data_IF_871635881272
#
_entry.id   IF_871635881272
#
_cell.length_a   1.000
_cell.length_b   1.000
_cell.length_c   1.000
_cell.angle_alpha   90.00
_cell.angle_beta   90.00
_cell.angle_gamma   90.00
#
_symmetry.space_group_name_H-M   'P 1'
#
loop_
_entity.id
_entity.type
_entity.pdbx_description
1 polymer ?
#
# COMPACT_ATOMS: atom_id res chain seq x y z
N UNK A 1 -77.63 -41.46 -19.68
CA UNK A 1 -78.43 -40.93 -20.30
C UNK A 1 -78.39 -39.01 -19.82
N UNK A 2 -78.13 -37.97 -20.84
CA UNK A 2 -77.18 -36.82 -20.09
C UNK A 2 -78.29 -35.78 -19.97
N UNK A 3 -78.22 -34.98 -19.13
CA UNK A 3 -79.44 -33.91 -18.37
C UNK A 3 -79.83 -33.60 -19.64
N UNK A 4 -79.26 -33.13 -20.95
CA UNK A 4 -79.54 -32.07 -21.45
C UNK A 4 -80.92 -33.17 -22.60
N UNK A 5 -80.29 -34.33 -22.66
CA UNK A 5 -81.36 -35.03 -23.38
C UNK A 5 -83.05 -35.55 -22.81
N UNK A 6 -82.83 -35.17 -21.38
CA UNK A 6 -83.92 -35.53 -20.69
C UNK A 6 -84.47 -33.81 -20.69
N UNK A 7 -84.06 -32.95 -20.35
CA UNK A 7 -84.53 -31.42 -20.76
C UNK A 7 -85.00 -31.58 -21.81
N UNK A 8 -84.82 -31.96 -22.84
CA UNK A 8 -85.26 -31.90 -24.21
C UNK A 8 -86.40 -32.77 -24.56
N UNK A 9 -86.36 -34.08 -23.92
CA UNK A 9 -87.89 -34.69 -24.18
C UNK A 9 -89.21 -33.92 -23.48
N UNK A 10 -88.54 -33.84 -22.09
CA UNK A 10 -89.78 -32.94 -21.15
C UNK A 10 -90.32 -31.61 -22.10
N UNK A 11 -89.05 -30.85 -22.86
CA UNK A 11 -89.72 -29.32 -23.33
C UNK A 11 -90.70 -29.55 -24.61
N UNK A 12 -90.31 -31.02 -25.03
CA UNK A 12 -90.99 -31.36 -26.13
C UNK A 12 -92.26 -31.65 -25.86
N UNK A 13 -92.78 -32.20 -24.75
CA UNK A 13 -93.53 -33.38 -24.34
C UNK A 13 -94.74 -31.54 -23.99
N UNK A 14 -94.49 -31.05 -22.82
CA UNK A 14 -94.76 -30.02 -22.72
C UNK A 14 -95.60 -29.07 -23.81
N UNK A 15 -94.29 -28.89 -24.67
CA UNK A 15 -94.87 -28.13 -26.13
C UNK A 15 -96.18 -28.90 -26.79
N UNK A 16 -96.01 -30.05 -26.59
CA UNK A 16 -97.24 -30.71 -27.55
C UNK A 16 -98.49 -30.63 -26.84
N UNK A 17 -98.57 -30.58 -25.23
CA UNK A 17 -99.69 -30.29 -24.48
C UNK A 17 -99.93 -28.56 -24.51
N UNK A 18 -99.24 -28.03 -25.17
CA UNK A 18 -99.97 -26.46 -25.67
C UNK A 18 -99.66 -25.75 -24.55
N UNK A 19 -98.60 -26.39 -23.68
CA UNK A 19 -98.36 -25.85 -21.66
C UNK A 19 -97.43 -24.55 -22.54
N UNK A 20 -96.32 -24.63 -22.88
CA UNK A 20 -95.43 -24.06 -23.98
C UNK A 20 -95.79 -23.37 -25.35
N UNK A 21 -95.15 -21.95 -25.31
CA UNK A 21 -94.84 -21.84 -26.76
C UNK A 21 -93.91 -22.56 -27.43
N UNK A 22 -93.71 -22.69 -28.49
CA UNK A 22 -92.88 -23.39 -29.16
C UNK A 22 -91.33 -22.50 -29.49
N UNK A 23 -91.86 -21.29 -29.45
CA UNK A 23 -90.58 -20.05 -29.26
C UNK A 23 -89.40 -21.00 -28.04
N UNK A 24 -90.17 -21.55 -27.04
CA UNK A 24 -89.11 -21.88 -25.83
C UNK A 24 -88.26 -22.85 -26.48
N UNK A 25 -88.69 -23.61 -27.36
CA UNK A 25 -87.89 -24.51 -27.60
C UNK A 25 -86.81 -24.22 -29.06
N UNK A 26 -86.98 -22.86 -29.79
CA UNK A 26 -86.41 -22.10 -30.37
C UNK A 26 -85.10 -21.26 -29.63
N UNK A 27 -85.34 -20.93 -28.38
CA UNK A 27 -84.53 -20.27 -27.68
C UNK A 27 -83.69 -20.78 -26.62
N UNK A 28 -84.28 -22.24 -26.33
CA UNK A 28 -83.22 -23.65 -26.21
C UNK A 28 -82.12 -24.28 -26.79
N UNK A 29 -82.32 -24.23 -27.93
CA UNK A 29 -81.54 -24.52 -29.06
C UNK A 29 -80.43 -23.67 -29.32
N UNK A 30 -80.40 -22.08 -29.11
CA UNK A 30 -79.60 -20.81 -29.74
C UNK A 30 -78.58 -20.41 -28.48
N UNK A 31 -78.64 -21.48 -27.40
CA UNK A 31 -77.43 -20.85 -26.36
C UNK A 31 -76.30 -22.41 -26.59
N UNK A 32 -75.31 -22.07 -27.60
CA UNK A 32 -73.86 -23.35 -27.08
C UNK A 32 -73.55 -22.89 -26.29
N UNK A 33 -73.89 -23.91 -24.85
CA UNK A 33 -73.04 -23.56 -23.82
C UNK A 33 -71.67 -24.37 -23.81
N UNK A 34 -71.67 -24.93 -24.82
CA UNK A 34 -70.62 -26.35 -25.17
C UNK A 34 -69.13 -25.02 -25.78
N UNK A 35 -69.66 -23.67 -26.43
CA UNK A 35 -68.26 -23.11 -27.32
C UNK A 35 -67.76 -22.27 -25.94
N UNK A 36 -68.85 -21.84 -24.92
CA UNK A 36 -68.59 -20.95 -23.87
C UNK A 36 -67.62 -21.15 -22.69
N UNK A 37 -67.47 -22.95 -22.64
CA UNK A 37 -66.47 -23.77 -21.77
C UNK A 37 -65.02 -23.99 -22.44
N UNK A 38 -65.02 -24.16 -23.67
CA UNK A 38 -64.09 -24.52 -24.42
C UNK A 38 -63.13 -22.59 -25.11
N UNK A 39 -64.05 -21.59 -24.83
CA UNK A 39 -63.36 -20.05 -24.81
C UNK A 39 -62.70 -19.83 -23.57
N UNK A 40 -63.18 -20.12 -21.85
CA UNK A 40 -62.68 -20.37 -20.98
C UNK A 40 -61.72 -21.20 -20.60
N UNK A 41 -61.41 -22.01 -21.42
CA UNK A 41 -60.61 -22.93 -20.77
C UNK A 41 -59.25 -22.34 -21.63
N UNK A 42 -59.12 -21.56 -23.18
CA UNK A 42 -58.43 -21.58 -23.68
C UNK A 42 -57.93 -20.17 -23.43
N UNK A 43 -59.02 -19.51 -22.58
CA UNK A 43 -58.58 -18.06 -21.68
C UNK A 43 -57.95 -17.94 -20.49
N UNK A 44 -58.21 -19.38 -20.13
CA UNK A 44 -57.19 -19.81 -18.68
C UNK A 44 -55.88 -20.32 -19.08
N UNK A 45 -55.89 -21.30 -20.01
CA UNK A 45 -54.68 -21.84 -20.56
C UNK A 45 -53.33 -20.49 -21.41
N UNK A 46 -54.08 -19.40 -22.10
CA UNK A 46 -53.51 -18.15 -22.65
C UNK A 46 -53.24 -17.48 -21.55
N UNK A 47 -54.10 -16.99 -20.54
CA UNK A 47 -53.37 -16.32 -19.42
C UNK A 47 -52.24 -16.90 -18.36
N UNK A 48 -52.20 -18.43 -17.91
CA UNK A 48 -51.37 -19.05 -17.85
C UNK A 48 -49.91 -19.28 -18.38
N UNK A 49 -50.17 -19.04 -19.84
CA UNK A 49 -48.77 -18.79 -20.86
C UNK A 49 -48.51 -17.58 -20.43
N UNK A 50 -49.25 -16.30 -20.66
CA UNK A 50 -48.72 -15.08 -20.36
C UNK A 50 -48.04 -14.97 -19.11
N UNK A 51 -48.79 -15.70 -18.13
CA UNK A 51 -47.93 -15.21 -16.49
C UNK A 51 -46.58 -15.97 -16.35
N UNK A 52 -46.61 -17.30 -17.19
CA UNK A 52 -45.32 -17.99 -17.40
C UNK A 52 -44.03 -17.29 -17.70
N UNK A 53 -44.46 -16.25 -19.21
CA UNK A 53 -44.05 -15.57 -19.89
C UNK A 53 -43.29 -14.34 -19.28
N UNK A 54 -44.14 -13.54 -18.20
CA UNK A 54 -43.87 -12.53 -17.51
C UNK A 54 -42.68 -12.71 -16.22
N UNK A 55 -43.34 -14.12 -15.75
CA UNK A 55 -42.16 -14.72 -14.75
C UNK A 55 -40.44 -15.29 -14.91
N UNK A 56 -40.66 -15.63 -16.46
CA UNK A 56 -39.55 -15.62 -16.53
C UNK A 56 -38.54 -14.61 -17.36
N UNK A 57 -39.69 -13.30 -17.73
CA UNK A 57 -39.02 -12.65 -18.37
C UNK A 57 -38.28 -11.58 -17.33
N UNK A 58 -39.07 -11.62 -15.96
CA UNK A 58 -38.53 -11.18 -14.48
C UNK A 58 -37.44 -11.74 -14.25
N UNK A 59 -37.22 -12.77 -14.11
CA UNK A 59 -36.27 -13.69 -14.12
C UNK A 59 -34.94 -13.48 -14.71
N UNK A 60 -35.07 -13.35 -15.97
CA UNK A 60 -33.89 -12.66 -17.11
C UNK A 60 -33.56 -11.07 -16.94
N UNK A 61 -34.49 -10.49 -16.24
CA UNK A 61 -34.39 -9.15 -16.14
C UNK A 61 -32.89 -9.05 -14.19
N UNK A 62 -33.56 -9.94 -13.88
CA UNK A 62 -33.30 -9.98 -12.54
C UNK A 62 -31.73 -10.57 -12.35
N UNK A 63 -31.81 -11.46 -13.57
CA UNK A 63 -29.98 -12.56 -13.87
C UNK A 63 -29.17 -11.63 -14.58
N UNK A 64 -29.52 -10.95 -14.98
CA UNK A 64 -28.90 -9.37 -16.60
C UNK A 64 -28.24 -8.62 -14.92
N UNK A 65 -29.15 -7.73 -14.32
CA UNK A 65 -29.03 -6.73 -13.31
C UNK A 65 -27.86 -7.52 -12.26
N UNK A 66 -27.71 -8.77 -11.76
CA UNK A 66 -27.15 -9.24 -10.86
C UNK A 66 -26.06 -9.18 -11.70
N UNK A 67 -25.78 -10.04 -13.24
CA UNK A 67 -24.79 -10.00 -14.05
C UNK A 67 -24.18 -8.71 -14.01
N UNK A 68 -24.58 -7.67 -14.40
CA UNK A 68 -24.19 -6.56 -14.30
C UNK A 68 -23.81 -5.78 -13.50
N UNK A 69 -24.36 -6.03 -11.86
CA UNK A 69 -23.87 -5.74 -11.00
C UNK A 69 -22.57 -6.49 -10.33
N UNK A 70 -22.63 -7.98 -10.76
CA UNK A 70 -21.43 -8.26 -10.18
C UNK A 70 -19.87 -8.08 -11.53
N UNK A 71 -20.30 -7.66 -12.77
CA UNK A 71 -19.59 -7.09 -13.20
C UNK A 71 -19.05 -5.73 -13.08
N UNK A 72 -19.73 -4.83 -12.42
CA UNK A 72 -19.54 -3.12 -12.51
C UNK A 72 -18.89 -3.73 -10.77
N UNK A 73 -19.03 -4.55 -10.08
CA UNK A 73 -18.33 -4.99 -9.03
C UNK A 73 -16.68 -5.71 -9.32
N UNK A 74 -16.84 -6.30 -9.83
CA UNK A 74 -15.32 -6.98 -10.20
C UNK A 74 -14.31 -5.54 -10.99
N UNK A 75 -14.76 -4.97 -12.04
CA UNK A 75 -14.30 -3.67 -12.50
C UNK A 75 -13.89 -2.47 -11.67
N UNK A 76 -14.75 -2.70 -10.48
CA UNK A 76 -14.14 -1.49 -10.07
C UNK A 76 -13.14 -2.04 -8.70
N UNK A 77 -13.40 -3.14 -8.26
CA UNK A 77 -11.96 -4.07 -7.37
C UNK A 77 -10.83 -4.01 -8.57
N UNK A 78 -11.08 -4.16 -10.35
CA UNK A 78 -9.80 -4.50 -10.73
C UNK A 78 -9.14 -3.25 -10.62
N UNK A 79 -9.80 -1.64 -10.97
CA UNK A 79 -9.51 -0.62 -11.23
C UNK A 79 -8.56 -0.66 -9.98
N UNK A 80 -9.30 -0.52 -8.66
CA UNK A 80 -8.67 -0.22 -7.31
C UNK A 80 -7.36 -0.82 -7.22
N UNK A 81 -7.35 -2.29 -7.76
CA UNK A 81 -6.06 -2.68 -7.60
C UNK A 81 -4.89 -2.32 -8.33
N UNK A 82 -5.65 -1.85 -9.70
CA UNK A 82 -4.65 -1.06 -10.72
C UNK A 82 -3.92 0.13 -10.11
N UNK A 83 -4.98 1.19 -9.34
CA UNK A 83 -4.59 2.48 -8.96
C UNK A 83 -3.49 2.03 -7.89
N UNK A 84 -3.73 1.39 -7.13
CA UNK A 84 -2.95 0.85 -5.82
C UNK A 84 -1.61 0.59 -6.35
N UNK A 85 -1.46 -0.77 -7.23
CA UNK A 85 -0.31 -0.93 -7.71
C UNK A 85 0.66 0.23 -8.32
N UNK A 86 -0.17 1.20 -9.64
CA UNK A 86 0.18 2.33 -9.77
C UNK A 86 0.60 3.07 -9.02
N UNK A 87 0.23 3.40 -7.79
CA UNK A 87 0.68 4.22 -6.50
C UNK A 87 2.25 3.75 -6.17
N UNK A 88 2.05 2.32 -5.67
CA UNK A 88 3.51 2.09 -5.43
C UNK A 88 4.29 1.81 -5.72
N UNK A 89 4.03 1.39 -7.09
CA UNK A 89 5.29 1.52 -8.23
C UNK A 89 5.90 3.43 -8.42
N UNK A 90 5.15 4.08 -8.65
CA UNK A 90 5.54 5.47 -8.45
C UNK A 90 5.95 5.98 -7.14
N UNK A 91 6.04 5.12 -5.86
CA UNK A 91 6.62 5.70 -4.49
C UNK A 91 7.61 5.18 -4.59
N UNK A 92 8.09 3.65 -5.34
CA UNK A 92 9.25 2.65 -5.48
C UNK A 92 10.12 3.46 -6.30
N UNK A 93 9.62 3.51 -7.52
CA UNK A 93 10.40 4.90 -8.18
C UNK A 93 10.78 6.36 -8.04
N UNK A 94 10.30 6.62 -6.85
CA UNK A 94 10.76 7.79 -6.31
C UNK A 94 11.72 7.26 -5.09
N UNK A 95 10.77 6.67 -4.94
CA UNK A 95 12.11 6.22 -3.39
C UNK A 95 13.84 6.29 -4.07
N UNK A 96 13.94 5.24 -4.71
CA UNK A 96 14.64 4.88 -5.67
C UNK A 96 15.46 6.16 -6.86
N UNK A 97 14.71 6.97 -7.25
CA UNK A 97 15.42 8.14 -7.67
C UNK A 97 15.95 8.77 -6.51
N UNK A 98 15.46 9.12 -5.73
CA UNK A 98 15.97 9.82 -4.05
C UNK A 98 17.39 8.99 -3.66
N UNK A 99 17.47 7.88 -3.90
CA UNK A 99 18.50 7.09 -3.45
C UNK A 99 19.53 6.90 -4.47
N UNK A 100 19.05 6.91 -5.96
CA UNK A 100 20.76 7.67 -6.55
C UNK A 100 20.87 9.22 -6.81
N UNK A 101 20.43 9.85 -6.46
CA UNK A 101 20.52 11.38 -5.87
C UNK A 101 20.96 11.32 -4.91
N UNK A 102 20.60 10.86 -3.83
CA UNK A 102 21.76 10.86 -2.32
C UNK A 102 22.91 10.47 -2.75
N UNK A 103 23.45 9.19 -3.37
CA UNK A 103 24.37 8.34 -4.00
C UNK A 103 25.11 9.33 -5.00
N UNK A 104 24.46 9.78 -5.82
CA UNK A 104 25.30 10.72 -6.81
C UNK A 104 25.69 11.87 -6.09
N UNK A 105 25.55 12.68 -5.13
CA UNK A 105 25.65 13.87 -4.38
C UNK A 105 26.51 13.51 -3.28
N UNK A 106 26.56 12.01 -2.81
CA UNK A 106 28.18 11.56 -2.15
C UNK A 106 28.96 11.20 -2.77
N UNK A 107 28.95 10.55 -3.82
CA UNK A 107 30.13 10.24 -5.26
C UNK A 107 30.45 11.91 -5.14
N UNK A 108 29.64 13.03 -5.65
CA UNK A 108 30.27 14.49 -6.27
C UNK A 108 30.92 14.87 -4.93
N UNK A 109 30.48 15.21 -3.62
CA UNK A 109 31.09 15.33 -2.67
C UNK A 109 32.47 14.85 -2.57
N UNK A 110 32.29 13.65 -2.33
CA UNK A 110 33.84 12.91 -2.13
C UNK A 110 34.69 13.08 -3.51
N UNK A 111 34.61 12.94 -4.33
CA UNK A 111 34.96 13.52 -6.01
C UNK A 111 35.88 14.98 -5.26
N UNK A 112 34.73 15.77 -4.76
CA UNK A 112 35.33 17.07 -4.79
C UNK A 112 36.44 17.06 -3.65
N UNK A 113 36.03 16.18 -2.54
CA UNK A 113 37.17 16.53 -1.22
C UNK A 113 38.48 15.84 -1.76
N UNK A 114 38.48 14.37 -2.63
CA UNK A 114 39.72 13.86 -3.34
C UNK A 114 40.66 15.39 -4.49
N UNK A 115 39.52 16.08 -5.01
CA UNK A 115 40.20 16.70 -5.36
C UNK A 115 40.86 18.33 -4.88
N UNK A 116 39.75 18.85 -3.95
CA UNK A 116 40.62 19.75 -3.21
C UNK A 116 41.68 19.29 -2.09
N UNK A 117 42.25 17.45 -2.25
CA UNK A 117 43.67 17.30 -1.94
C UNK A 117 43.29 16.85 0.06
N UNK A 118 41.84 16.88 0.28
CA UNK A 118 41.53 16.51 1.46
C UNK A 118 41.38 15.29 1.88
N UNK A 119 42.11 13.81 1.40
CA UNK A 119 42.65 12.74 1.32
C UNK A 119 43.63 12.89 2.36
N UNK A 120 43.41 12.91 3.76
CA UNK A 120 44.40 12.09 4.62
C UNK A 120 43.43 10.81 4.78
N UNK A 121 44.29 9.91 4.76
CA UNK A 121 43.38 8.74 4.72
C UNK A 121 42.49 8.34 5.57
N UNK A 122 40.79 8.14 5.26
CA UNK A 122 40.39 7.24 6.38
C UNK A 122 40.37 5.97 6.33
N UNK A 123 40.98 5.22 6.33
CA UNK A 123 40.76 3.66 6.29
C UNK A 123 39.90 3.54 7.35
N UNK A 124 38.55 2.45 7.45
CA UNK A 124 38.01 2.22 8.42
C UNK A 124 38.38 1.31 9.37
N UNK A 125 39.32 1.11 9.97
CA UNK A 125 39.56 0.28 10.96
C UNK A 125 40.54 1.35 12.25
N UNK A 126 40.44 1.08 13.28
CA UNK A 126 41.42 1.68 15.11
C UNK A 126 40.49 3.06 14.87
N UNK A 127 40.05 2.73 15.65
CA UNK A 127 39.28 3.51 16.48
C UNK A 127 40.06 5.13 17.12
N UNK A 128 39.71 5.81 16.98
CA UNK A 128 40.14 7.00 17.71
C UNK A 128 41.23 7.69 17.21
N UNK A 129 41.14 9.21 17.24
CA UNK A 129 41.60 10.77 17.52
C UNK A 129 42.29 11.33 16.40
N UNK A 130 41.68 12.52 16.35
CA UNK A 130 42.20 13.47 15.40
C UNK A 130 43.50 14.08 14.43
N UNK A 131 43.36 14.57 13.55
CA UNK A 131 44.26 14.80 12.57
C UNK A 131 46.20 14.92 12.82
N UNK A 132 46.44 13.88 12.70
CA UNK A 132 47.65 13.56 13.30
C UNK A 132 49.01 14.43 13.68
N UNK A 133 48.75 14.57 15.24
CA UNK A 133 50.14 15.95 15.76
C UNK A 133 50.95 14.65 15.71
N UNK A 134 52.04 14.94 15.09
CA UNK A 134 53.47 14.19 14.93
C UNK A 134 54.52 14.25 16.00
N UNK A 135 54.18 13.60 17.15
CA UNK A 135 54.73 14.19 18.47
C UNK A 135 56.20 14.18 18.22
N UNK A 136 56.86 12.86 17.26
CA UNK A 136 58.28 13.00 16.92
C UNK A 136 59.07 14.18 16.77
N UNK A 137 57.93 14.80 15.83
CA UNK A 137 58.25 16.11 15.02
C UNK A 137 58.67 17.19 16.13
N UNK A 138 57.49 17.39 16.88
CA UNK A 138 57.49 17.82 17.81
C UNK A 138 58.67 18.08 19.20
N UNK A 139 59.12 17.04 19.92
CA UNK A 139 59.61 16.39 20.41
C UNK A 139 61.39 17.47 20.80
N UNK A 140 61.71 17.69 18.91
CA UNK A 140 63.07 18.35 18.87
C UNK A 140 62.75 20.21 19.58
N UNK A 141 61.87 20.12 19.26
CA UNK A 141 61.55 21.83 19.54
C UNK A 141 61.16 21.49 21.27
N UNK A 142 60.77 21.01 21.96
CA UNK A 142 60.95 21.16 23.14
C UNK A 142 61.91 21.26 24.05
N UNK A 143 62.24 22.47 24.49
CA UNK A 143 63.62 23.06 25.30
C UNK A 143 63.87 21.83 26.00
N UNK A 144 65.38 21.86 26.32
CA UNK A 144 65.86 20.64 27.88
C UNK A 144 65.42 20.95 28.87
N UNK A 145 64.81 19.54 29.17
CA UNK A 145 64.75 20.25 30.89
C UNK A 145 66.12 20.28 31.54
N UNK A 146 65.77 21.22 32.62
CA UNK A 146 66.74 22.10 33.57
C UNK A 146 66.02 21.71 35.22
N UNK A 147 66.82 21.10 35.76
CA UNK A 147 66.03 21.00 37.16
C UNK A 147 66.44 22.14 38.01
N UNK A 148 67.24 22.67 38.08
CA UNK A 148 67.32 23.96 38.76
C UNK A 148 66.73 25.09 38.86
N UNK A 149 66.00 25.33 37.59
CA UNK A 149 65.15 26.00 37.20
C UNK A 149 63.66 25.31 36.49
N UNK A 150 62.71 24.75 37.08
CA UNK A 150 61.32 23.91 36.46
C UNK A 150 60.23 25.14 36.40
N UNK A 151 60.90 26.31 36.92
CA UNK A 151 59.23 27.57 36.51
C UNK A 151 59.83 28.09 35.13
N UNK A 152 60.85 28.21 34.72
CA UNK A 152 61.56 28.66 33.31
C UNK A 152 61.65 27.72 32.32
N UNK A 153 61.62 26.82 32.74
CA UNK A 153 61.46 25.66 31.67
C UNK A 153 59.86 25.56 31.12
N UNK A 154 59.01 25.62 32.60
CA UNK A 154 57.45 25.30 32.10
C UNK A 154 56.93 26.87 31.11
N UNK A 155 57.00 28.15 31.65
CA UNK A 155 57.14 28.97 31.29
C UNK A 155 57.39 29.16 29.23
N UNK A 156 58.42 28.36 28.98
CA UNK A 156 59.32 28.48 27.47
C UNK A 156 58.23 27.34 27.08
N UNK A 157 58.22 26.30 27.52
CA UNK A 157 57.37 25.15 26.93
C UNK A 157 55.75 25.03 26.91
N UNK A 158 55.21 26.06 27.65
CA UNK A 158 53.76 26.68 27.37
C UNK A 158 53.51 27.89 26.20
N UNK A 159 54.95 28.57 26.26
CA UNK A 159 54.87 29.49 25.59
C UNK A 159 54.97 29.03 23.69
N UNK A 160 56.15 27.65 23.73
CA UNK A 160 56.22 27.13 22.74
C UNK A 160 54.65 26.09 22.21
N UNK A 161 54.02 25.44 23.09
CA UNK A 161 52.99 24.81 22.91
C UNK A 161 51.99 25.72 22.19
N UNK A 162 51.71 27.08 22.61
CA UNK A 162 50.06 28.11 22.60
C UNK A 162 50.64 28.61 20.81
N UNK A 163 52.13 28.83 20.47
CA UNK A 163 53.17 29.23 19.53
C UNK A 163 52.65 28.20 18.57
N UNK A 164 53.31 26.89 18.59
CA UNK A 164 53.13 25.92 17.91
C UNK A 164 51.55 25.01 17.75
N UNK A 165 50.63 25.63 18.65
CA UNK A 165 49.73 25.19 18.70
C UNK A 165 49.77 23.52 18.97
N UNK A 166 50.14 23.40 19.85
CA UNK A 166 50.39 21.70 19.96
C UNK A 166 48.79 21.55 21.18
N UNK A 167 48.38 20.05 20.87
CA UNK A 167 47.54 19.63 21.43
C UNK A 167 47.52 19.32 23.03
N UNK A 168 46.51 20.22 23.70
CA UNK A 168 46.78 19.76 25.17
C UNK A 168 46.62 18.48 25.96
N UNK A 169 46.06 17.13 25.05
CA UNK A 169 46.47 16.41 25.14
C UNK A 169 47.60 15.24 24.90
N UNK A 170 48.27 16.10 24.37
CA UNK A 170 49.86 15.65 23.82
C UNK A 170 50.92 16.11 24.39
N UNK A 171 50.43 17.16 25.58
CA UNK A 171 51.59 18.00 26.05
C UNK A 171 52.16 17.08 26.96
N UNK A 172 51.27 15.95 27.90
CA UNK A 172 52.77 15.12 28.85
C UNK A 172 53.12 14.24 28.26
N UNK A 173 52.94 13.86 26.61
CA UNK A 173 53.98 13.11 26.24
C UNK A 173 54.90 13.72 25.67
N UNK A 174 54.66 14.99 25.41
CA UNK A 174 56.20 15.84 24.75
C UNK A 174 57.20 16.16 26.21
N UNK A 175 56.63 16.01 26.86
CA UNK A 175 57.24 16.41 28.17
C UNK A 175 58.35 15.48 28.57
N UNK A 176 57.40 14.52 28.84
CA UNK A 176 58.04 13.13 29.46
C UNK A 176 58.96 12.88 28.21
N UNK A 177 59.16 12.99 27.33
CA UNK A 177 60.19 12.60 26.45
C UNK A 177 61.49 13.37 26.78
N UNK A 178 61.49 14.74 27.88
CA UNK A 178 62.18 15.07 28.07
C UNK A 178 63.14 15.31 29.12
N UNK A 179 62.15 15.31 30.13
CA UNK A 179 62.41 14.70 31.59
C UNK A 179 63.83 13.93 31.37
N UNK A 180 64.62 14.53 32.31
CA UNK A 180 66.13 13.54 32.35
C UNK A 180 66.46 13.22 33.83
N UNK A 181 66.96 12.95 34.23
CA UNK A 181 67.48 12.48 35.71
C UNK A 181 66.53 11.86 36.53
N UNK A 182 65.99 12.77 37.85
CA UNK A 182 65.16 12.60 39.02
C UNK A 182 64.08 12.49 38.16
N UNK A 183 63.51 13.63 37.55
CA UNK A 183 61.95 13.98 36.82
C UNK A 183 61.76 12.70 35.98
N UNK A 184 62.40 12.23 35.01
CA UNK A 184 62.35 11.23 34.86
C UNK A 184 62.01 9.31 35.76
N UNK A 185 62.95 9.26 36.85
CA UNK A 185 62.79 8.56 37.70
C UNK A 185 60.92 8.51 39.05
N UNK A 186 60.88 9.70 38.60
CA UNK A 186 59.62 9.99 39.63
C UNK A 186 58.30 9.47 38.46
N UNK A 187 58.55 10.45 37.46
CA UNK A 187 57.66 10.29 36.42
C UNK A 187 57.03 8.19 35.82
N UNK A 188 58.11 7.96 35.77
CA UNK A 188 58.06 6.36 35.65
C UNK A 188 57.77 6.08 36.97
N UNK A 189 57.73 6.03 38.18
CA UNK A 189 57.26 5.85 39.01
C UNK A 189 55.81 6.17 39.19
N UNK A 190 55.29 6.64 38.69
CA UNK A 190 53.99 7.38 39.04
C UNK A 190 53.14 7.03 37.77
N UNK A 191 53.41 6.49 36.79
CA UNK A 191 52.83 5.49 35.19
C UNK A 191 52.12 4.47 35.68
#
# INVERSE_FOLDING_TARGET
MRKDEIKRYVLEYLVDESILPITVLETAITVPTDNTFELKRLEIEMNKEIRLKEMEREREREERERKEKEEREMQMQKEKEEREMQMQKEKEEREMQMQREKEAREHEFRLKQLELGVIKASDPKIGLDTGGFDVSKHVKFVPKFQEDNVEKFFNHFEKLGEQLKWPRDKWSILIQSNFTGKAQEVYSALQ
#
